data_IF_951626746516
#
_entry.id   IF_951626746516
#
_cell.length_a   1.000
_cell.length_b   1.000
_cell.length_c   1.000
_cell.angle_alpha   90.00
_cell.angle_beta   90.00
_cell.angle_gamma   90.00
#
_symmetry.space_group_name_H-M   'P 1'
#
loop_
_entity.id
_entity.type
_entity.pdbx_description
1 polymer ?
#
# COMPACT_ATOMS: atom_id res chain seq x y z
N UNK A 1 -23.27 -6.37 7.50
CA UNK A 1 -22.61 -7.28 8.33
C UNK A 1 -23.03 -6.77 10.07
N UNK A 2 -22.57 -6.07 10.17
CA UNK A 2 -23.26 -5.37 11.85
C UNK A 2 -24.82 -4.48 11.69
N UNK A 3 -25.51 -4.42 10.84
CA UNK A 3 -26.36 -3.80 10.70
C UNK A 3 -27.74 -5.24 10.62
N UNK A 4 -26.77 -6.02 10.34
CA UNK A 4 -27.77 -7.77 10.38
C UNK A 4 -27.23 -8.60 11.68
N UNK A 5 -26.81 -7.45 12.61
CA UNK A 5 -26.15 -8.54 13.88
C UNK A 5 -25.09 -9.10 14.13
N UNK A 6 -24.11 -9.66 13.03
CA UNK A 6 -23.79 -10.49 12.94
C UNK A 6 -22.40 -10.39 14.50
N UNK A 7 -21.92 -11.61 15.01
CA UNK A 7 -20.84 -11.69 15.76
C UNK A 7 -19.45 -10.54 16.02
N UNK A 8 -19.55 -10.24 16.67
CA UNK A 8 -18.20 -8.84 16.66
C UNK A 8 -17.08 -9.49 16.49
N UNK A 9 -16.76 -10.74 16.54
CA UNK A 9 -15.48 -11.74 16.44
C UNK A 9 -15.49 -11.46 14.69
N UNK A 10 -16.51 -12.12 13.98
CA UNK A 10 -16.81 -12.34 12.58
C UNK A 10 -16.61 -11.08 12.22
N UNK A 11 -16.78 -9.71 12.26
CA UNK A 11 -16.64 -8.78 12.10
C UNK A 11 -15.19 -8.07 12.01
N UNK A 12 -14.29 -8.55 12.76
CA UNK A 12 -13.23 -8.10 13.12
C UNK A 12 -12.61 -9.26 12.14
N UNK A 13 -12.57 -10.43 12.00
CA UNK A 13 -12.03 -11.29 10.71
C UNK A 13 -12.00 -10.59 9.57
N UNK A 14 -13.19 -10.11 9.02
CA UNK A 14 -13.67 -9.26 8.09
C UNK A 14 -12.43 -8.65 7.86
N UNK A 15 -12.64 -7.56 9.31
CA UNK A 15 -11.73 -6.60 8.92
C UNK A 15 -10.28 -6.66 8.41
N UNK A 16 -9.88 -7.84 9.30
CA UNK A 16 -8.62 -8.12 8.86
C UNK A 16 -8.39 -8.73 7.51
N UNK A 17 -9.39 -9.47 6.54
CA UNK A 17 -9.28 -9.78 5.64
C UNK A 17 -9.13 -8.71 4.48
N UNK A 18 -9.86 -8.02 4.68
CA UNK A 18 -10.07 -6.19 3.91
C UNK A 18 -8.63 -5.47 3.90
N UNK A 19 -8.26 -5.56 5.56
CA UNK A 19 -6.75 -4.86 5.62
C UNK A 19 -5.62 -5.45 5.01
N UNK A 20 -6.06 -6.98 4.85
CA UNK A 20 -4.85 -8.21 4.25
C UNK A 20 -4.79 -7.97 2.68
N UNK A 21 -5.83 -7.94 2.07
CA UNK A 21 -6.51 -7.48 0.99
C UNK A 21 -5.59 -5.96 0.68
N UNK A 22 -6.19 -5.32 1.11
CA UNK A 22 -5.45 -3.40 1.14
C UNK A 22 -4.06 -3.76 1.01
N UNK A 23 -3.03 -5.04 2.32
CA UNK A 23 -1.99 -4.76 1.93
C UNK A 23 -1.32 -4.99 0.56
N UNK A 24 -2.06 -6.59 0.08
CA UNK A 24 -1.73 -6.87 -1.16
C UNK A 24 -1.65 -5.84 -2.40
N UNK A 25 -2.82 -5.03 -2.55
CA UNK A 25 -2.66 -3.95 -3.84
C UNK A 25 -1.67 -3.01 -3.33
N UNK A 26 -1.71 -2.81 -1.93
CA UNK A 26 -0.40 -1.60 -1.95
C UNK A 26 1.13 -1.95 -2.32
N UNK A 27 1.35 -3.53 -2.11
CA UNK A 27 2.62 -4.32 -2.61
C UNK A 27 2.19 -3.91 -4.39
N UNK A 28 1.48 -3.92 -5.11
CA UNK A 28 1.04 -3.93 -6.66
C UNK A 28 1.85 -2.46 -6.80
N UNK A 29 0.76 -1.58 -6.72
CA UNK A 29 1.12 -0.15 -6.31
C UNK A 29 2.55 0.32 -6.48
N UNK A 30 3.02 -0.32 -5.35
CA UNK A 30 4.64 0.13 -5.12
C UNK A 30 5.24 -0.54 -5.89
N UNK A 31 5.08 -1.96 -6.61
CA UNK A 31 6.40 -1.78 -7.28
C UNK A 31 5.85 -1.43 -8.90
N UNK A 32 4.83 -1.02 -9.14
CA UNK A 32 4.42 -0.45 -10.64
C UNK A 32 5.03 0.83 -10.49
N UNK A 33 5.07 1.66 -9.57
CA UNK A 33 5.77 2.51 -9.30
C UNK A 33 7.21 2.41 -9.09
N UNK A 34 7.80 2.14 -8.74
CA UNK A 34 8.96 1.92 -9.06
C UNK A 34 9.56 1.19 -10.14
N UNK A 35 8.94 0.24 -11.35
CA UNK A 35 9.16 -0.15 -12.88
C UNK A 35 8.82 1.15 -13.34
N UNK A 36 7.94 2.04 -13.34
CA UNK A 36 7.81 3.25 -14.46
C UNK A 36 7.95 4.50 -13.56
N UNK A 37 8.00 4.99 -12.63
CA UNK A 37 8.41 6.28 -11.90
C UNK A 37 9.60 6.41 -12.05
N UNK A 38 10.12 5.55 -10.77
CA UNK A 38 11.78 5.30 -10.76
C UNK A 38 12.62 5.10 -11.63
N UNK A 39 12.40 3.98 -12.32
CA UNK A 39 13.27 4.15 -14.03
C UNK A 39 13.65 5.29 -14.32
N UNK A 40 12.16 6.28 -14.95
CA UNK A 40 12.50 7.25 -15.63
C UNK A 40 13.53 8.49 -14.76
N UNK A 41 13.21 8.78 -13.53
CA UNK A 41 13.76 9.58 -12.10
C UNK A 41 15.58 9.64 -12.23
N UNK A 42 15.53 7.95 -12.56
CA UNK A 42 17.28 7.73 -11.96
C UNK A 42 18.06 8.05 -13.79
N UNK A 43 17.18 8.05 -14.72
CA UNK A 43 17.75 8.51 -15.69
C UNK A 43 17.89 10.01 -15.85
N UNK A 44 17.11 10.96 -15.22
CA UNK A 44 17.26 12.42 -14.85
C UNK A 44 17.37 13.00 -14.29
N UNK A 45 18.17 12.16 -13.16
CA UNK A 45 19.07 12.51 -11.88
C UNK A 45 17.78 13.50 -10.96
N UNK A 46 16.87 12.71 -10.81
CA UNK A 46 15.39 13.01 -10.56
C UNK A 46 15.44 13.26 -9.10
N UNK A 47 16.33 14.00 -8.16
CA UNK A 47 15.98 13.26 -6.68
C UNK A 47 15.27 13.17 -6.25
N UNK A 48 14.58 14.03 -5.89
CA UNK A 48 12.83 14.39 -5.59
C UNK A 48 12.01 13.32 -5.36
N UNK A 49 11.85 12.83 -6.71
CA UNK A 49 10.99 11.26 -7.04
C UNK A 49 11.64 10.28 -5.88
N UNK A 50 13.11 10.02 -5.90
CA UNK A 50 13.40 9.19 -5.04
C UNK A 50 12.92 9.15 -3.91
N UNK A 51 13.29 10.70 -2.88
CA UNK A 51 13.28 11.24 -1.81
C UNK A 51 11.33 11.37 -0.90
N UNK A 52 10.47 10.96 -2.39
CA UNK A 52 8.95 10.64 -2.60
C UNK A 52 8.44 9.34 -2.18
N UNK A 53 9.24 8.58 -3.33
CA UNK A 53 9.36 6.78 -2.77
C UNK A 53 10.15 6.53 -1.14
N UNK A 54 11.11 7.01 -0.93
CA UNK A 54 11.12 6.51 0.06
C UNK A 54 10.48 6.87 1.88
N UNK A 55 9.67 8.32 1.25
CA UNK A 55 8.63 8.47 2.70
C UNK A 55 7.47 7.57 2.22
N UNK A 56 7.23 7.38 1.28
CA UNK A 56 6.26 6.68 1.02
C UNK A 56 6.68 4.80 1.36
N UNK A 57 7.59 4.68 1.11
CA UNK A 57 7.98 2.64 1.68
C UNK A 57 7.62 3.19 3.69
N UNK A 58 8.21 4.06 3.84
CA UNK A 58 8.69 4.22 5.08
C UNK A 58 7.12 4.43 6.27
N UNK A 59 6.32 5.29 5.34
CA UNK A 59 4.76 4.73 5.46
C UNK A 59 4.10 3.30 5.34
N UNK A 60 4.36 2.76 4.02
CA UNK A 60 4.15 1.53 4.06
C UNK A 60 4.37 0.22 5.19
N UNK A 61 5.72 0.58 5.71
CA UNK A 61 6.77 -0.48 6.47
C UNK A 61 5.55 -0.71 7.69
N UNK A 62 5.60 1.07 7.95
CA UNK A 62 4.56 0.92 9.36
C UNK A 62 3.36 0.00 9.59
#
# INVERSE_FOLDING_TARGET
MVENGRDCSEVLIQLSAVSSALHGVSKVILKDHIEHCIVDAVKTDDREVLENLNKAIDRFMK
#
